data_IF_757599697158
#
_entry.id   IF_757599697158
#
_cell.length_a   1.000
_cell.length_b   1.000
_cell.length_c   1.000
_cell.angle_alpha   90.00
_cell.angle_beta   90.00
_cell.angle_gamma   90.00
#
_symmetry.space_group_name_H-M   'P 1'
#
loop_
_entity.id
_entity.type
_entity.pdbx_description
1 polymer ?
#
# COMPACT_ATOMS: atom_id res chain seq x y z
N UNK A 1 -29.78 11.41 0.03
CA UNK A 1 -29.97 10.38 0.35
C UNK A 1 -28.63 9.92 0.43
N UNK A 2 -27.85 9.34 1.90
CA UNK A 2 -26.83 8.31 1.20
C UNK A 2 -26.66 7.17 1.11
N UNK A 3 -25.69 6.46 0.42
CA UNK A 3 -25.40 4.92 0.06
C UNK A 3 -24.29 4.54 -0.24
N UNK A 4 -24.19 3.25 0.00
CA UNK A 4 -22.47 2.63 -0.28
C UNK A 4 -22.32 2.89 -1.65
N UNK A 5 -21.05 3.05 -2.11
CA UNK A 5 -19.99 3.20 -3.08
C UNK A 5 -20.21 1.99 -3.88
N UNK A 6 -19.80 1.87 -4.90
CA UNK A 6 -20.05 0.88 -5.94
C UNK A 6 -18.46 0.41 -6.24
N UNK A 7 -17.90 -0.94 -6.95
CA UNK A 7 -16.59 -1.12 -6.70
C UNK A 7 -16.07 -0.24 -7.83
N UNK A 8 -16.59 0.54 -8.72
CA UNK A 8 -15.99 1.45 -9.47
C UNK A 8 -15.45 2.44 -8.84
N UNK A 9 -16.44 3.49 -7.95
CA UNK A 9 -16.28 4.20 -7.12
C UNK A 9 -15.44 4.34 -5.93
N UNK A 10 -15.39 3.14 -5.10
CA UNK A 10 -14.45 2.68 -4.72
C UNK A 10 -12.72 2.64 -4.80
N UNK A 11 -12.63 2.06 -6.56
CA UNK A 11 -11.61 2.83 -6.93
C UNK A 11 -10.92 3.64 -7.81
N UNK A 12 -12.04 4.37 -7.71
CA UNK A 12 -12.00 6.06 -8.45
C UNK A 12 -11.45 6.84 -7.45
N UNK A 13 -12.45 6.54 -6.03
CA UNK A 13 -12.07 7.53 -4.65
C UNK A 13 -10.29 7.03 -4.24
N UNK A 14 -9.96 5.23 -4.50
CA UNK A 14 -8.20 5.15 -4.01
C UNK A 14 -7.42 5.27 -5.11
N UNK A 15 -7.80 5.83 -6.43
CA UNK A 15 -7.11 6.13 -7.33
C UNK A 15 -6.77 8.04 -7.18
N UNK A 16 -7.40 8.25 -7.18
CA UNK A 16 -7.78 9.89 -7.00
C UNK A 16 -7.05 10.05 -5.59
N UNK A 17 -7.21 9.80 -4.84
CA UNK A 17 -6.33 9.97 -3.39
C UNK A 17 -4.96 9.73 -3.48
N UNK A 18 -4.57 8.54 -3.98
CA UNK A 18 -3.08 7.94 -4.59
C UNK A 18 -2.55 9.76 -5.32
N UNK A 19 -3.08 9.33 -6.33
CA UNK A 19 -2.86 10.77 -6.91
C UNK A 19 -2.48 12.09 -6.77
N UNK A 20 -3.51 12.53 -5.93
CA UNK A 20 -3.64 13.76 -4.71
C UNK A 20 -1.31 13.68 -3.56
N UNK A 21 -1.93 12.24 -3.07
CA UNK A 21 -1.08 12.15 -2.31
C UNK A 21 0.66 12.57 -2.92
N UNK A 22 0.28 11.69 -4.65
CA UNK A 22 1.68 12.34 -5.74
C UNK A 22 1.86 13.68 -5.96
N UNK A 23 0.83 14.79 -6.18
CA UNK A 23 0.97 16.23 -6.52
C UNK A 23 1.23 16.87 -4.93
N UNK A 24 0.73 16.14 -4.10
CA UNK A 24 1.69 17.10 -2.75
C UNK A 24 2.96 16.52 -2.81
N UNK A 25 3.43 15.80 -2.63
CA UNK A 25 4.58 15.11 -2.45
C UNK A 25 5.77 15.84 -3.12
N UNK A 26 5.24 15.85 -4.46
CA UNK A 26 5.85 16.26 -5.35
C UNK A 26 6.22 17.99 -5.53
N UNK A 27 5.23 18.60 -5.02
CA UNK A 27 5.18 20.17 -4.69
C UNK A 27 6.02 20.73 -2.99
N UNK A 28 6.36 19.42 -2.13
CA UNK A 28 6.46 19.48 -0.51
C UNK A 28 8.05 20.72 -0.65
N UNK A 29 8.44 21.57 -0.05
CA UNK A 29 9.38 22.62 -0.71
C UNK A 29 10.64 21.50 0.71
N UNK A 30 11.79 21.85 0.94
CA UNK A 30 12.77 21.36 1.59
C UNK A 30 13.09 20.15 1.49
N UNK A 31 12.99 18.88 0.62
CA UNK A 31 12.74 17.89 0.54
C UNK A 31 13.67 17.55 -0.73
N UNK A 32 14.14 16.27 -0.26
CA UNK A 32 15.41 15.25 -1.34
C UNK A 32 14.42 14.99 -2.62
N UNK A 33 14.57 14.33 -3.54
CA UNK A 33 13.53 13.91 -4.13
C UNK A 33 13.63 12.42 -3.79
N UNK A 34 14.65 11.66 -2.79
CA UNK A 34 13.94 10.35 -2.26
C UNK A 34 13.22 10.40 -1.07
N UNK A 35 13.39 11.33 -0.03
CA UNK A 35 12.27 11.87 0.89
C UNK A 35 10.82 11.78 0.30
N UNK A 36 10.72 12.69 -0.79
CA UNK A 36 9.62 13.09 -1.31
C UNK A 36 8.97 11.54 -1.89
N UNK A 37 9.91 10.41 -2.53
CA UNK A 37 9.51 9.29 -2.81
C UNK A 37 8.84 8.20 -1.42
N UNK A 38 9.64 8.18 -0.74
CA UNK A 38 9.56 7.55 0.94
C UNK A 38 8.32 8.29 1.60
N UNK A 39 7.67 9.23 1.21
CA UNK A 39 6.59 10.13 2.09
C UNK A 39 5.55 10.35 1.31
N UNK A 40 5.67 9.57 0.09
CA UNK A 40 4.83 9.18 -1.00
C UNK A 40 4.23 7.48 -0.66
N UNK A 41 5.43 6.49 -0.20
CA UNK A 41 5.42 5.26 -0.18
C UNK A 41 4.61 5.32 1.35
N UNK A 42 4.95 5.96 2.65
CA UNK A 42 4.29 6.04 3.48
C UNK A 42 3.32 6.55 3.73
N UNK A 43 2.78 7.42 3.08
CA UNK A 43 1.40 7.79 3.07
C UNK A 43 -0.07 6.97 2.29
N UNK A 44 0.67 6.02 1.15
CA UNK A 44 -0.20 5.29 0.67
C UNK A 44 -0.25 3.84 2.08
N UNK A 45 0.84 3.38 2.51
CA UNK A 45 0.75 2.35 3.48
C UNK A 45 -0.34 2.96 4.66
N UNK A 46 -0.44 4.26 5.09
CA UNK A 46 -1.51 4.84 5.91
C UNK A 46 -2.91 4.71 5.18
N UNK A 47 -2.62 4.64 4.37
CA UNK A 47 -4.34 4.46 3.35
C UNK A 47 -4.83 2.73 3.41
N UNK A 48 -4.12 1.56 3.42
CA UNK A 48 -4.13 0.36 3.52
C UNK A 48 -4.16 0.27 5.28
N UNK A 49 -3.60 1.15 6.03
CA UNK A 49 -3.82 0.65 7.71
C UNK A 49 -4.76 1.59 8.34
N UNK A 50 -5.18 1.78 7.09
CA UNK A 50 -6.69 2.62 8.00
C UNK A 50 -6.24 4.07 8.99
N UNK A 51 -4.99 4.85 8.93
CA UNK A 51 -5.01 6.00 8.91
C UNK A 51 -4.80 7.39 8.36
N UNK A 52 -5.65 6.99 7.08
CA UNK A 52 -5.70 8.27 5.86
C UNK A 52 -6.89 8.31 6.49
N UNK A 53 -6.67 9.87 6.63
CA UNK A 53 -8.63 10.91 7.13
C UNK A 53 -8.89 10.98 5.51
N UNK A 54 -9.80 9.91 4.67
CA UNK A 54 -10.67 10.00 3.92
C UNK A 54 -10.81 9.03 3.25
N UNK A 55 -10.33 7.67 3.51
CA UNK A 55 -10.49 6.40 2.72
C UNK A 55 -10.28 5.39 3.85
N UNK A 56 -11.11 4.61 4.01
CA UNK A 56 -11.11 3.17 5.20
C UNK A 56 -9.74 2.27 4.28
N UNK A 57 -9.83 1.48 5.44
CA UNK A 57 -8.49 0.52 5.54
C UNK A 57 -8.83 -0.33 4.27
N UNK A 58 -8.03 -0.82 4.05
CA UNK A 58 -8.70 -2.31 2.73
C UNK A 58 -7.69 -3.17 3.30
N UNK A 59 -7.99 -4.56 3.18
CA UNK A 59 -7.05 -5.92 3.03
C UNK A 59 -6.01 -6.13 1.85
N UNK A 60 -5.20 -5.98 2.12
CA UNK A 60 -3.40 -6.39 1.24
C UNK A 60 -3.72 -7.76 1.06
N UNK A 61 -3.80 -8.79 0.13
CA UNK A 61 -4.17 -10.09 0.24
C UNK A 61 -2.95 -10.31 -1.63
N UNK A 62 -2.22 -11.09 -1.03
CA UNK A 62 -1.32 -11.37 -2.48
C UNK A 62 -2.28 -12.62 -3.42
N UNK A 63 -2.15 -12.45 -4.53
CA UNK A 63 -3.07 -12.92 -5.52
C UNK A 63 -2.47 -14.26 -6.58
N UNK A 64 -1.51 -14.89 -5.87
CA UNK A 64 -0.83 -16.01 -6.79
C UNK A 64 -1.75 -16.50 -7.75
N UNK A 65 -1.05 -16.84 -9.06
CA UNK A 65 -2.08 -18.15 -9.84
C UNK A 65 -1.89 -19.08 -9.61
N UNK A 66 -3.15 -19.89 -9.78
CA UNK A 66 -3.52 -21.23 -9.51
C UNK A 66 -1.96 -22.32 -9.51
N UNK A 67 -1.49 -21.95 -10.51
CA UNK A 67 -0.04 -22.82 -10.86
C UNK A 67 0.56 -22.23 -9.82
N UNK A 68 0.98 -21.26 -9.70
CA UNK A 68 2.50 -20.37 -8.84
C UNK A 68 2.85 -21.49 -7.91
N UNK A 69 1.92 -22.23 -7.02
CA UNK A 69 2.36 -23.00 -6.04
C UNK A 69 3.26 -24.55 -6.49
N UNK A 70 2.33 -24.61 -7.52
CA UNK A 70 3.19 -26.33 -7.93
C UNK A 70 4.49 -25.74 -8.71
N UNK A 71 4.61 -24.73 -9.03
CA UNK A 71 5.66 -24.38 -10.00
C UNK A 71 6.83 -24.16 -8.77
N UNK A 72 6.41 -23.05 -8.14
CA UNK A 72 7.51 -22.93 -6.64
C UNK A 72 8.39 -23.88 -6.38
N UNK A 73 7.27 -24.99 -5.92
CA UNK A 73 7.52 -26.04 -4.99
C UNK A 73 8.76 -26.75 -6.25
N UNK A 74 8.04 -27.10 -7.18
CA UNK A 74 8.85 -27.65 -8.38
C UNK A 74 10.71 -27.52 -8.56
N UNK A 75 10.47 -26.22 -8.11
CA UNK A 75 11.72 -25.32 -8.34
C UNK A 75 13.10 -25.37 -6.93
N UNK A 76 12.05 -25.71 -5.70
CA UNK A 76 12.44 -26.09 -4.79
C UNK A 76 12.58 -24.26 -3.79
N UNK A 77 11.67 -23.58 -4.22
CA UNK A 77 11.37 -21.74 -3.84
C UNK A 77 9.96 -22.29 -3.15
N UNK A 78 9.78 -21.04 -2.39
CA UNK A 78 8.93 -20.35 -1.57
C UNK A 78 7.92 -19.67 -2.57
N UNK A 79 6.70 -19.69 -2.39
CA UNK A 79 5.22 -19.32 -2.78
C UNK A 79 4.09 -18.34 -1.54
N UNK A 80 3.42 -17.65 -2.09
CA UNK A 80 2.70 -16.80 -1.61
C UNK A 80 1.47 -17.82 -1.41
N UNK A 81 0.88 -17.90 -0.15
CA UNK A 81 -0.88 -17.75 0.00
C UNK A 81 -1.50 -16.88 -0.26
N UNK A 82 -2.85 -16.79 -0.49
CA UNK A 82 -3.49 -15.68 -0.58
C UNK A 82 -4.33 -15.29 0.88
N UNK A 83 -3.39 -14.52 2.22
CA UNK A 83 -3.64 -14.38 3.12
C UNK A 83 -3.19 -12.66 3.11
N UNK A 84 -3.80 -12.30 3.73
CA UNK A 84 -4.24 -10.18 4.38
C UNK A 84 -2.89 -10.31 5.21
N UNK A 85 -2.06 -9.44 4.34
CA UNK A 85 -0.64 -8.75 4.91
C UNK A 85 -0.73 -7.78 5.84
N UNK A 86 -1.75 -6.89 5.58
CA UNK A 86 -1.65 -5.88 6.40
C UNK A 86 -2.68 -6.00 8.09
N UNK A 87 -1.98 -7.08 8.48
CA UNK A 87 -2.39 -7.27 9.85
C UNK A 87 -1.96 -6.48 11.04
N UNK A 88 -0.63 -5.56 10.66
CA UNK A 88 0.02 -4.99 10.96
C UNK A 88 -0.10 -3.51 10.62
N UNK A 89 0.41 -2.15 11.19
CA UNK A 89 0.89 -1.14 10.43
C UNK A 89 1.88 -1.42 9.74
N UNK A 90 1.56 -1.50 8.32
CA UNK A 90 2.80 -1.36 7.62
C UNK A 90 3.53 -0.44 7.48
N UNK A 91 2.81 1.10 7.76
CA UNK A 91 3.55 2.55 7.67
C UNK A 91 4.67 2.50 8.51
N UNK A 92 4.35 1.75 9.64
CA UNK A 92 5.18 1.54 11.18
C UNK A 92 6.21 1.16 10.61
N UNK A 93 6.28 -0.05 10.12
CA UNK A 93 7.36 -1.08 9.72
C UNK A 93 8.13 -0.73 8.70
N UNK A 94 8.03 0.66 7.75
CA UNK A 94 8.61 0.99 6.57
C UNK A 94 9.02 2.17 7.54
N UNK A 95 8.84 2.82 8.29
CA UNK A 95 9.54 3.84 9.11
C UNK A 95 10.94 3.23 9.91
N UNK A 96 10.26 2.33 10.35
CA UNK A 96 11.46 1.69 10.94
C UNK A 96 12.60 0.89 10.15
N UNK A 97 12.59 0.49 9.10
CA UNK A 97 13.68 0.07 8.22
C UNK A 97 14.32 1.34 7.80
N UNK A 98 13.73 2.45 7.56
CA UNK A 98 14.56 3.80 7.32
C UNK A 98 15.52 4.04 8.24
N UNK A 99 14.96 3.53 9.65
CA UNK A 99 16.37 4.08 10.97
C UNK A 99 16.94 2.93 10.75
N UNK A 100 16.89 1.67 10.10
CA UNK A 100 18.27 0.46 10.36
C UNK A 100 19.27 0.69 9.56
N UNK A 101 19.31 1.06 8.66
CA UNK A 101 19.84 1.86 7.86
C UNK A 101 21.23 2.88 7.86
N UNK A 102 21.82 2.77 9.17
CA UNK A 102 22.80 3.04 9.81
C UNK A 102 24.03 2.74 9.93
#
# INVERSE_FOLDING_TARGET
>A
MSRAYTPEEARQNLLQHIKHLSEYWARLPGKTPAERCDGLAFSILNIFDGCSGGMPAFDLIPSPHADDKEFYQSQGENWYEPVVINDCMLHELFDIGQKGGA
#
